data_IF_849876780139
#
_entry.id   IF_849876780139
#
_cell.length_a   1.000
_cell.length_b   1.000
_cell.length_c   1.000
_cell.angle_alpha   90.00
_cell.angle_beta   90.00
_cell.angle_gamma   90.00
#
_symmetry.space_group_name_H-M   'P 1'
#
loop_
_entity.id
_entity.type
_entity.pdbx_description
1 polymer ?
#
# COMPACT_ATOMS: atom_id res chain seq x y z
N UNK A 1 4.22 19.85 -5.04
CA UNK A 1 4.68 19.63 -5.93
C UNK A 1 6.36 18.92 -5.71
N UNK A 2 7.08 18.62 -6.42
CA UNK A 2 8.37 17.78 -6.27
C UNK A 2 8.71 18.26 -4.78
N UNK A 3 9.37 19.42 -5.08
CA UNK A 3 9.91 19.43 -3.48
C UNK A 3 9.67 19.74 -2.33
N UNK A 4 8.51 19.68 -2.16
CA UNK A 4 7.24 19.72 -1.22
C UNK A 4 7.22 17.75 -0.73
N UNK A 5 7.17 17.42 -1.56
CA UNK A 5 7.18 15.60 -1.81
C UNK A 5 9.04 15.08 -1.27
N UNK A 6 9.50 15.51 -1.45
CA UNK A 6 10.98 15.59 -1.43
C UNK A 6 11.23 15.99 0.27
N UNK A 7 10.97 16.80 0.60
CA UNK A 7 11.08 16.87 2.21
C UNK A 7 9.78 16.31 3.49
N UNK A 8 9.04 15.56 2.74
CA UNK A 8 8.62 14.96 3.70
C UNK A 8 8.41 12.65 3.40
N UNK A 9 9.37 12.29 2.79
CA UNK A 9 10.25 11.18 2.57
C UNK A 9 9.99 11.02 4.30
N UNK A 10 9.64 10.04 4.73
CA UNK A 10 9.97 8.82 6.07
C UNK A 10 9.99 7.43 5.39
N UNK A 11 10.87 6.52 6.15
CA UNK A 11 10.89 5.28 5.90
C UNK A 11 9.83 4.42 6.60
N UNK A 12 9.41 3.54 6.48
CA UNK A 12 8.82 2.10 6.84
C UNK A 12 8.99 1.76 8.34
N UNK A 13 10.70 1.73 9.01
CA UNK A 13 10.67 1.62 10.03
C UNK A 13 10.89 2.65 11.09
N UNK A 14 10.18 3.63 10.57
CA UNK A 14 10.42 5.10 11.84
C UNK A 14 9.43 4.60 12.41
N UNK A 15 8.43 3.70 11.68
CA UNK A 15 6.86 3.43 12.72
C UNK A 15 7.21 2.41 13.57
N UNK A 16 7.31 3.34 15.24
CA UNK A 16 7.06 2.01 16.24
C UNK A 16 5.53 1.43 16.81
N UNK A 17 5.30 0.66 16.06
CA UNK A 17 4.24 0.13 16.31
C UNK A 17 4.27 -1.07 18.17
N UNK A 18 5.33 -0.66 18.86
CA UNK A 18 5.76 -1.51 20.32
C UNK A 18 4.38 -1.45 21.07
N UNK A 19 3.49 -0.65 20.70
CA UNK A 19 3.44 -0.37 21.72
C UNK A 19 1.45 -0.21 21.20
N UNK A 20 1.37 -0.43 20.29
CA UNK A 20 -0.31 -0.65 19.63
C UNK A 20 -0.35 -1.25 19.39
N UNK A 21 0.23 -2.73 19.71
CA UNK A 21 -0.44 -3.93 19.80
C UNK A 21 -0.91 -4.53 21.29
N UNK A 22 -0.28 -3.74 21.76
CA UNK A 22 -0.79 -3.94 23.57
C UNK A 22 -2.20 -2.88 23.62
N UNK A 23 -2.30 -1.90 22.62
CA UNK A 23 -3.90 -1.10 23.45
C UNK A 23 -5.01 -1.76 21.91
N UNK A 24 -4.55 -1.96 21.62
CA UNK A 24 -5.51 -2.44 20.22
C UNK A 24 -6.70 -4.03 20.68
N UNK A 25 -5.64 -4.95 21.61
CA UNK A 25 -6.35 -5.89 21.91
C UNK A 25 -7.84 -5.78 23.24
N UNK A 26 -7.87 -5.27 23.86
CA UNK A 26 -8.58 -4.90 24.63
C UNK A 26 -9.23 -3.42 24.31
N UNK A 27 -9.47 -2.59 23.72
CA UNK A 27 -10.21 -1.47 23.04
C UNK A 27 -11.15 -2.05 22.16
N UNK A 28 -10.92 -2.88 21.07
CA UNK A 28 -11.59 -3.07 19.91
C UNK A 28 -13.03 -4.12 19.79
N UNK A 29 -13.79 -4.03 19.48
CA UNK A 29 -15.14 -5.00 19.24
C UNK A 29 -14.84 -6.00 18.10
N UNK A 30 -15.16 -7.37 18.24
CA UNK A 30 -14.81 -7.84 16.86
C UNK A 30 -15.09 -7.25 15.65
N UNK A 31 -16.21 -6.69 15.52
CA UNK A 31 -16.53 -6.13 14.15
C UNK A 31 -16.15 -4.92 13.81
N UNK A 32 -14.98 -3.73 14.95
CA UNK A 32 -14.15 -2.80 14.66
C UNK A 32 -13.31 -3.38 14.26
N UNK A 33 -12.69 -4.70 14.62
CA UNK A 33 -11.79 -5.21 14.31
C UNK A 33 -11.71 -5.81 12.72
N UNK A 34 -12.94 -6.28 12.37
CA UNK A 34 -13.16 -6.69 10.90
C UNK A 34 -12.95 -5.68 10.14
N UNK A 35 -13.73 -4.79 10.48
CA UNK A 35 -13.45 -3.24 9.72
C UNK A 35 -12.20 -2.84 9.33
N UNK A 36 -11.25 -2.78 10.58
CA UNK A 36 -10.36 -2.37 10.30
C UNK A 36 -9.04 -3.11 9.48
N UNK A 37 -9.03 -4.39 9.60
CA UNK A 37 -8.47 -5.42 8.67
C UNK A 37 -9.32 -5.21 7.04
N UNK A 38 -9.96 -5.17 6.95
CA UNK A 38 -10.87 -4.35 5.34
C UNK A 38 -10.31 -3.13 4.82
N UNK A 39 -9.89 -2.52 6.01
CA UNK A 39 -9.12 -0.56 5.54
C UNK A 39 -8.06 -1.08 5.47
N UNK A 40 -7.23 -1.85 5.90
CA UNK A 40 -5.77 -2.27 5.45
C UNK A 40 -6.03 -2.43 4.64
N UNK A 41 -6.62 -3.65 4.41
CA UNK A 41 -6.69 -4.71 2.71
C UNK A 41 -6.76 -3.95 1.35
N UNK A 42 -7.33 -2.79 1.97
CA UNK A 42 -8.05 -1.92 0.53
C UNK A 42 -7.11 -0.71 0.45
N UNK A 43 -6.43 -0.12 1.54
CA UNK A 43 -5.45 0.42 1.15
C UNK A 43 -3.79 0.07 0.86
N UNK A 44 -3.87 -0.57 1.25
CA UNK A 44 -2.68 -1.79 0.69
C UNK A 44 -2.70 -2.45 -0.53
N UNK A 45 -4.24 -2.52 -1.09
CA UNK A 45 -4.36 -2.95 -2.59
C UNK A 45 -4.44 -1.87 -3.38
N UNK A 46 -4.89 -0.69 -2.88
CA UNK A 46 -4.97 0.71 -3.79
C UNK A 46 -3.49 1.35 -4.40
N UNK A 47 -2.79 1.33 -3.32
CA UNK A 47 -1.42 1.80 -3.06
C UNK A 47 -0.46 1.06 -4.48
N UNK A 48 -0.67 -0.39 -4.13
CA UNK A 48 -0.38 -0.80 -5.57
C UNK A 48 -0.55 -1.13 -6.61
N UNK A 49 -1.99 -0.70 -6.87
CA UNK A 49 -2.51 -0.40 -8.05
C UNK A 49 -2.14 0.81 -8.58
N UNK A 50 -2.12 2.37 -7.62
CA UNK A 50 -1.77 3.01 -7.75
C UNK A 50 -0.22 3.63 -8.22
N UNK A 51 0.58 3.13 -7.91
CA UNK A 51 2.16 2.48 -7.98
C UNK A 51 2.31 2.11 -9.46
N UNK A 52 1.52 0.85 -10.18
CA UNK A 52 1.82 0.53 -10.95
C UNK A 52 1.23 1.11 -12.17
N UNK A 53 0.26 1.77 -11.87
CA UNK A 53 0.05 2.88 -13.07
C UNK A 53 0.47 4.32 -13.26
N UNK A 54 0.87 4.37 -12.23
CA UNK A 54 2.42 5.69 -12.15
C UNK A 54 3.43 5.29 -12.95
N UNK A 55 3.92 3.70 -12.98
CA UNK A 55 5.32 3.53 -13.28
C UNK A 55 4.91 3.33 -14.97
N UNK A 56 4.18 2.32 -14.98
CA UNK A 56 3.59 1.51 -16.84
C UNK A 56 3.17 2.45 -17.64
N UNK A 57 2.24 3.52 -17.33
CA UNK A 57 1.02 4.25 -17.82
C UNK A 57 2.00 5.79 -17.53
N UNK A 58 1.69 6.86 -16.46
CA UNK A 58 2.48 7.96 -16.18
C UNK A 58 3.38 7.77 -16.52
N UNK A 59 4.05 7.29 -15.76
CA UNK A 59 6.13 7.68 -16.02
C UNK A 59 6.05 7.80 -17.32
N UNK A 60 5.56 6.92 -18.37
CA UNK A 60 5.72 6.59 -20.07
C UNK A 60 4.94 7.53 -20.68
N UNK A 61 4.20 7.95 -20.87
CA UNK A 61 3.56 8.85 -21.17
C UNK A 61 4.16 10.19 -21.54
N UNK A 62 4.55 11.02 -19.94
CA UNK A 62 4.81 12.22 -19.90
C UNK A 62 6.30 12.19 -20.53
N UNK A 63 5.97 13.66 -21.55
CA UNK A 63 7.78 13.60 -22.22
C UNK A 63 8.50 15.14 -21.49
N UNK A 64 7.54 15.47 -20.58
CA UNK A 64 8.91 16.24 -19.63
C UNK A 64 9.01 15.54 -18.39
N UNK A 65 10.37 16.10 -18.26
CA UNK A 65 11.50 15.29 -17.67
C UNK A 65 10.89 15.63 -16.11
N UNK A 66 10.48 17.11 -15.74
CA UNK A 66 10.53 17.43 -14.37
C UNK A 66 8.77 16.45 -14.25
N UNK A 67 7.79 16.24 -14.93
CA UNK A 67 6.82 15.71 -14.40
C UNK A 67 7.06 14.29 -14.21
N UNK A 68 7.76 13.51 -15.45
CA UNK A 68 8.23 12.60 -15.19
C UNK A 68 9.37 12.10 -13.90
N UNK A 69 10.41 12.64 -13.26
CA UNK A 69 10.77 12.57 -11.99
C UNK A 69 9.49 12.41 -11.22
N UNK A 70 8.58 13.40 -10.69
CA UNK A 70 7.51 13.86 -9.99
C UNK A 70 6.53 12.50 -10.25
N UNK A 71 6.48 11.70 -10.71
CA UNK A 71 5.73 10.60 -11.03
C UNK A 71 5.83 9.03 -10.51
N UNK A 72 7.75 8.90 -10.79
CA UNK A 72 8.31 8.02 -10.40
C UNK A 72 9.09 7.90 -9.31
N UNK A 73 8.78 9.44 -8.76
CA UNK A 73 8.92 9.90 -6.93
C UNK A 73 7.80 9.24 -6.09
N UNK A 74 6.71 10.05 -6.88
CA UNK A 74 5.15 9.78 -5.64
C UNK A 74 5.85 7.83 -6.09
N UNK A 75 5.72 7.12 -7.34
CA UNK A 75 5.43 5.79 -7.29
C UNK A 75 6.32 5.03 -5.99
N UNK A 76 7.54 5.93 -5.80
CA UNK A 76 8.13 5.80 -4.24
C UNK A 76 7.77 5.82 -3.31
N UNK A 77 6.92 6.77 -2.94
CA UNK A 77 6.30 7.10 -1.95
C UNK A 77 5.11 6.34 -1.85
N UNK A 78 4.48 5.51 -2.90
CA UNK A 78 2.91 4.57 -2.71
C UNK A 78 3.57 3.06 -2.41
N UNK A 79 4.92 3.03 -2.42
CA UNK A 79 5.50 1.48 -2.42
C UNK A 79 6.41 1.64 -0.96
N UNK A 80 6.39 2.97 -0.43
CA UNK A 80 6.68 3.12 1.25
C UNK A 80 5.32 2.84 1.80
N UNK A 81 4.16 3.42 1.53
CA UNK A 81 3.22 3.46 1.95
C UNK A 81 2.56 1.97 1.83
N UNK A 82 2.42 1.01 0.98
CA UNK A 82 2.45 -0.46 0.86
C UNK A 82 3.43 -0.88 1.78
N UNK A 83 4.47 -0.64 1.87
CA UNK A 83 5.22 -1.25 3.52
C UNK A 83 4.54 -1.16 4.26
N UNK A 84 4.39 -0.09 4.74
CA UNK A 84 4.03 0.44 6.06
C UNK A 84 2.54 -0.01 6.06
N UNK A 85 1.14 -0.21 5.17
CA UNK A 85 0.28 -1.14 5.27
C UNK A 85 0.55 -3.08 5.65
N UNK A 86 1.72 -3.01 4.92
CA UNK A 86 2.18 -4.20 5.06
C UNK A 86 2.75 -4.65 6.80
N UNK A 87 3.39 -3.87 7.00
CA UNK A 87 4.02 -3.71 8.89
C UNK A 87 2.96 -4.45 9.29
N UNK A 88 1.65 -3.06 9.70
CA UNK A 88 0.43 -2.82 9.67
C UNK A 88 -0.34 -4.64 10.14
N UNK A 89 -0.83 -4.86 8.72
CA UNK A 89 -1.18 -5.99 8.93
C UNK A 89 -0.57 -7.21 9.19
N UNK A 90 0.69 -7.39 9.31
CA UNK A 90 2.03 -8.18 9.98
C UNK A 90 1.87 -7.93 11.41
N UNK A 91 1.41 -6.83 12.21
CA UNK A 91 1.62 -6.78 13.05
C UNK A 91 0.07 -6.95 13.87
N UNK A 92 -1.10 -6.79 13.23
CA UNK A 92 -2.07 -7.03 14.13
C UNK A 92 -3.11 -7.83 13.57
N UNK A 93 -2.61 -8.64 12.42
CA UNK A 93 -3.47 -9.95 12.16
C UNK A 93 -2.27 -11.07 11.92
N UNK A 94 -2.87 -11.72 13.18
CA UNK A 94 -1.79 -12.77 13.96
C UNK A 94 -2.49 -14.14 13.07
N UNK A 95 -3.59 -14.47 12.37
CA UNK A 95 -3.88 -15.77 11.81
C UNK A 95 -3.24 -15.61 10.26
N UNK A 96 -2.37 -16.58 10.32
CA UNK A 96 -1.42 -16.89 9.00
C UNK A 96 -2.35 -17.36 8.02
N UNK A 97 -3.82 -17.67 7.92
CA UNK A 97 -4.30 -18.07 6.91
C UNK A 97 -5.21 -16.76 6.75
N UNK A 98 -5.95 -15.70 7.63
CA UNK A 98 -6.46 -14.39 7.30
C UNK A 98 -5.55 -13.66 6.28
N UNK A 99 -3.87 -13.16 7.04
CA UNK A 99 -3.19 -12.60 6.15
C UNK A 99 -2.94 -13.28 4.56
N UNK A 100 -2.65 -14.41 4.43
CA UNK A 100 -2.36 -15.35 3.29
C UNK A 100 -3.25 -15.05 2.50
N UNK A 101 -5.06 -14.77 2.89
CA UNK A 101 -5.68 -14.47 2.45
C UNK A 101 -6.13 -13.01 1.84
N UNK A 102 -5.63 -12.08 2.99
CA UNK A 102 -5.67 -10.55 1.96
C UNK A 102 -4.70 -10.30 0.94
N UNK A 103 -3.06 -11.29 1.84
CA UNK A 103 -2.28 -11.09 0.42
C UNK A 103 -2.54 -11.86 -0.92
N UNK A 104 -2.76 -12.60 -0.90
CA UNK A 104 -3.70 -13.59 -2.05
C UNK A 104 -4.28 -12.53 -2.86
N UNK A 105 -5.58 -12.11 -2.27
CA UNK A 105 -6.27 -10.79 -2.84
C UNK A 105 -5.48 -9.73 -3.50
N UNK A 106 -4.75 -9.24 -2.66
CA UNK A 106 -3.73 -8.44 -3.23
C UNK A 106 -3.11 -8.91 -4.61
N UNK A 107 -2.58 -9.68 -4.46
CA UNK A 107 -1.67 -10.32 -5.91
C UNK A 107 -2.99 -10.63 -6.97
N UNK A 108 -3.85 -11.79 -6.60
CA UNK A 108 -4.65 -11.73 -7.78
C UNK A 108 -5.32 -10.51 -8.42
N UNK A 109 -5.74 -9.56 -7.29
CA UNK A 109 -6.09 -7.96 -8.26
C UNK A 109 -4.96 -7.19 -9.29
N UNK A 110 -3.91 -7.57 -8.76
CA UNK A 110 -2.49 -7.10 -10.01
C UNK A 110 -2.68 -8.13 -11.21
N UNK A 111 -2.92 -9.29 -10.97
CA UNK A 111 -3.09 -10.47 -12.30
C UNK A 111 -4.38 -10.06 -13.37
N UNK A 112 -5.58 -9.46 -12.17
CA UNK A 112 -7.14 -9.45 -13.06
C UNK A 112 -6.38 -8.14 -14.33
N UNK A 113 -5.86 -7.06 -13.81
CA UNK A 113 -5.26 -5.97 -14.51
C UNK A 113 -4.42 -6.67 -16.06
N UNK A 114 -4.01 -7.77 -15.54
CA UNK A 114 -3.18 -7.85 -17.13
C UNK A 114 -3.41 -9.02 -18.06
N UNK A 115 -5.47 -8.86 -18.30
CA UNK A 115 -5.70 -9.92 -19.16
C UNK A 115 -5.64 -8.71 -20.59
N UNK A 116 -4.80 -9.00 -21.73
CA UNK A 116 -4.67 -8.28 -22.45
C UNK A 116 -5.44 -8.62 -23.23
N UNK A 117 -6.13 -7.24 -23.66
CA UNK A 117 -7.24 -6.73 -24.68
C UNK A 117 -7.23 -7.65 -26.07
N UNK A 118 -7.66 -8.45 -26.04
CA UNK A 118 -7.34 -9.57 -27.29
C UNK A 118 -6.90 -8.89 -28.25
N UNK A 119 -6.51 -9.01 -29.15
CA UNK A 119 -6.30 -9.14 -30.52
C UNK A 119 -7.48 -9.45 -31.48
#
# INVERSE_FOLDING_TARGET
>A
SYKKAQASISSAEEMNLAQDRTSGEGSLTEQEWAMFRHVLAFFATADSIVGENLVERFACEVQVPEFRLFYIFQAMIENVHWEVYSLLIDTFIRDLQEQNTLFRAFKESQESGEKPLGR
#
